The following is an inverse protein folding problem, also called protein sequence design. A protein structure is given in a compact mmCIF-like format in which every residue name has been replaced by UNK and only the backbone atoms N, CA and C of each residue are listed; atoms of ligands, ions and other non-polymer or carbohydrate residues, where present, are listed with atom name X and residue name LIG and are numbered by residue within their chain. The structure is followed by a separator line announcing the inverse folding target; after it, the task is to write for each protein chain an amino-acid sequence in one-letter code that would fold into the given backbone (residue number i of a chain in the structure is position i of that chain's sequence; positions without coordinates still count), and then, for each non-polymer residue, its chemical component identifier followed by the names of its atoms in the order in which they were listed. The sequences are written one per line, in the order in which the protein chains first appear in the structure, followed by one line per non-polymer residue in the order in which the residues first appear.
data_IF_306932266538
#
_entry.id   IF_306932266538
#
_cell.length_a   1.000
_cell.length_b   1.000
_cell.length_c   1.000
_cell.angle_alpha   90.00
_cell.angle_beta   90.00
_cell.angle_gamma   90.00
#
_symmetry.space_group_name_H-M   'P 1'
#
loop_
_entity.id
_entity.type
_entity.pdbx_description
1 polymer ?
#
# COMPACT_ATOMS: atom_id res chain seq x y z
N UNK A 1 -19.51 -44.06 22.92
CA UNK A 1 -18.93 -43.94 20.77
C UNK A 1 -19.34 -42.23 21.30
N UNK A 2 -20.35 -41.63 21.47
CA UNK A 2 -20.63 -40.38 20.89
C UNK A 2 -19.25 -38.93 21.65
N UNK A 3 -19.02 -39.50 22.95
CA UNK A 3 -18.17 -38.42 23.46
C UNK A 3 -17.38 -37.83 22.53
N UNK A 4 -16.70 -39.17 21.78
CA UNK A 4 -15.04 -39.46 21.04
C UNK A 4 -14.45 -38.41 19.73
N UNK A 5 -16.40 -38.24 19.28
CA UNK A 5 -16.36 -37.69 18.36
C UNK A 5 -16.48 -36.11 18.53
N UNK A 6 -16.65 -35.52 19.63
CA UNK A 6 -17.08 -34.17 20.10
C UNK A 6 -15.56 -33.68 19.87
N UNK A 7 -14.45 -34.38 21.00
CA UNK A 7 -13.29 -33.64 21.24
C UNK A 7 -12.33 -33.78 20.17
N UNK A 8 -12.70 -34.66 18.98
CA UNK A 8 -11.77 -34.69 17.67
C UNK A 8 -12.68 -33.72 16.74
N UNK A 9 -13.63 -33.39 17.10
CA UNK A 9 -14.28 -31.34 16.59
C UNK A 9 -13.38 -30.42 16.71
N UNK A 10 -13.55 -30.65 18.05
CA UNK A 10 -12.69 -29.46 18.90
C UNK A 10 -11.42 -29.35 18.73
N UNK A 11 -11.18 -30.53 18.25
CA UNK A 11 -9.42 -30.45 18.38
C UNK A 11 -9.20 -29.64 16.88
N UNK A 12 -9.85 -30.18 15.91
CA UNK A 12 -10.20 -29.45 14.58
C UNK A 12 -10.03 -28.18 15.06
N UNK A 13 -11.44 -27.62 14.96
CA UNK A 13 -11.64 -26.47 15.16
C UNK A 13 -10.60 -25.10 15.69
N UNK A 14 -10.22 -26.01 16.37
CA UNK A 14 -8.36 -24.68 16.93
C UNK A 14 -7.56 -24.63 15.84
N UNK A 15 -7.25 -25.78 15.24
CA UNK A 15 -6.63 -25.30 13.73
C UNK A 15 -7.19 -23.78 12.99
N UNK A 16 -8.71 -24.14 12.78
CA UNK A 16 -9.16 -22.62 12.40
C UNK A 16 -8.61 -21.48 13.10
N UNK A 17 -9.44 -21.49 14.73
CA UNK A 17 -8.75 -20.35 15.44
C UNK A 17 -7.25 -19.85 15.31
N UNK A 18 -6.22 -20.58 15.56
CA UNK A 18 -5.12 -20.39 15.23
C UNK A 18 -4.54 -19.95 13.19
N UNK A 19 -5.21 -20.68 12.29
CA UNK A 19 -4.95 -19.94 11.48
C UNK A 19 -6.04 -18.37 11.04
N UNK A 20 -6.77 -18.18 11.92
CA UNK A 20 -7.63 -16.68 11.85
C UNK A 20 -6.48 -15.76 12.26
N UNK A 21 -6.37 -15.95 13.19
CA UNK A 21 -4.94 -15.24 14.02
C UNK A 21 -3.61 -14.99 13.57
N UNK A 22 -3.23 -15.68 12.97
CA UNK A 22 -2.00 -16.22 11.87
C UNK A 22 -2.17 -15.06 10.78
N UNK A 23 -3.29 -15.04 10.45
CA UNK A 23 -4.16 -14.03 9.17
C UNK A 23 -4.21 -12.90 9.42
N UNK A 24 -5.02 -12.82 10.67
CA UNK A 24 -5.55 -11.75 11.16
C UNK A 24 -3.74 -10.52 11.84
N UNK A 25 -2.92 -11.42 12.11
CA UNK A 25 -1.87 -11.00 12.36
C UNK A 25 -0.85 -10.52 11.29
N UNK A 26 -0.42 -11.15 10.49
CA UNK A 26 -0.20 -11.28 9.16
C UNK A 26 -0.99 -9.70 8.64
N UNK A 27 -1.72 -9.96 8.35
CA UNK A 27 -2.62 -8.52 8.08
C UNK A 27 -2.24 -7.35 8.10
N UNK A 28 -2.37 -7.03 9.45
CA UNK A 28 -1.67 -5.86 10.68
C UNK A 28 0.02 -6.14 10.50
N UNK A 29 0.72 -6.99 9.93
CA UNK A 29 2.29 -6.81 9.71
C UNK A 29 2.29 -6.52 8.17
N UNK A 30 1.12 -6.73 7.13
CA UNK A 30 1.28 -6.40 6.11
C UNK A 30 1.15 -4.96 5.92
N UNK A 31 0.26 -4.13 6.59
CA UNK A 31 -0.19 -2.87 6.65
C UNK A 31 0.83 -2.21 7.49
N UNK A 32 1.72 -2.51 8.26
CA UNK A 32 2.86 -2.05 8.77
C UNK A 32 4.28 -1.79 8.11
N UNK A 33 4.08 -3.04 6.96
CA UNK A 33 5.26 -3.05 6.02
C UNK A 33 5.25 -2.11 4.67
N UNK A 34 4.07 -1.91 4.69
CA UNK A 34 3.51 -0.44 3.85
C UNK A 34 4.24 0.48 4.46
N UNK A 35 3.71 0.83 5.50
CA UNK A 35 4.39 1.80 6.02
C UNK A 35 5.91 2.20 5.69
N UNK A 36 6.12 0.67 6.41
CA UNK A 36 7.94 0.81 6.60
C UNK A 36 8.19 1.12 5.26
N UNK A 37 8.30 0.31 4.49
CA UNK A 37 8.18 0.44 2.87
C UNK A 37 8.55 2.29 1.97
N UNK A 38 7.13 2.69 2.43
CA UNK A 38 7.38 4.15 2.24
C UNK A 38 8.47 4.76 3.34
N UNK A 39 8.45 4.72 4.35
CA UNK A 39 9.57 5.62 4.96
C UNK A 39 11.08 5.35 4.71
N UNK A 40 11.34 3.75 3.92
CA UNK A 40 12.61 3.32 2.75
C UNK A 40 12.58 4.07 1.80
N UNK A 41 11.87 5.07 0.84
CA UNK A 41 11.48 5.10 -0.04
C UNK A 41 11.58 4.01 -1.64
N UNK A 42 10.94 2.54 -1.11
CA UNK A 42 10.76 1.91 -2.07
C UNK A 42 9.69 2.29 -3.15
N UNK A 43 8.48 3.50 -2.75
CA UNK A 43 7.51 4.01 -3.01
C UNK A 43 8.36 5.62 -4.24
N UNK A 44 9.67 5.96 -4.18
CA UNK A 44 10.09 6.80 -4.63
C UNK A 44 10.33 8.10 -3.44
N UNK A 45 11.35 9.09 -3.90
CA UNK A 45 11.26 9.95 -2.86
C UNK A 45 10.46 10.49 -2.10
N UNK A 46 9.98 11.53 -1.20
CA UNK A 46 9.08 11.91 -0.94
C UNK A 46 9.48 13.44 -1.81
N UNK A 47 8.42 13.42 -2.46
CA UNK A 47 8.88 15.78 -3.15
C UNK A 47 8.87 16.50 -1.63
N UNK A 48 9.84 17.13 -2.54
CA UNK A 48 9.88 18.80 -1.39
C UNK A 48 8.94 19.24 -0.50
N UNK A 49 9.08 19.98 0.24
CA UNK A 49 7.16 20.46 0.91
C UNK A 49 7.50 21.58 -0.34
N UNK A 50 8.28 22.81 -0.85
CA UNK A 50 7.72 23.93 -1.69
C UNK A 50 7.70 23.12 -3.16
N UNK A 51 7.77 22.23 -3.48
CA UNK A 51 7.29 21.03 -4.85
C UNK A 51 5.69 20.89 -4.25
N UNK A 52 5.25 20.49 -3.52
CA UNK A 52 4.04 20.38 -3.25
C UNK A 52 3.22 21.36 -2.69
N UNK A 53 3.26 22.63 -2.12
CA UNK A 53 2.88 23.78 -2.20
C UNK A 53 2.64 24.61 -3.62
N UNK A 54 3.71 24.64 -4.23
CA UNK A 54 3.47 24.79 -5.79
C UNK A 54 4.19 24.10 -6.72
N UNK A 55 2.86 23.09 -6.84
CA UNK A 55 3.33 21.75 -7.85
C UNK A 55 3.72 22.72 -9.42
N UNK A 56 4.87 22.49 -9.14
CA UNK A 56 5.17 23.31 -10.80
C UNK A 56 4.30 22.30 -11.83
N UNK A 57 3.84 22.52 -12.61
CA UNK A 57 2.84 22.31 -13.80
C UNK A 57 3.66 22.16 -14.70
N UNK A 58 3.80 20.51 -15.01
CA UNK A 58 4.78 21.12 -16.72
C UNK A 58 3.95 21.51 -17.78
N UNK A 59 3.49 22.64 -17.85
CA UNK A 59 2.69 23.58 -18.65
C UNK A 59 3.60 23.83 -20.23
N UNK A 60 4.07 23.21 -20.72
CA UNK A 60 4.30 22.91 -21.68
C UNK A 60 3.40 23.34 -22.66
N UNK A 61 3.21 24.72 -22.10
CA UNK A 61 1.97 25.72 -23.45
C UNK A 61 3.04 26.48 -24.03
N UNK A 62 3.83 25.73 -25.19
CA UNK A 62 4.06 25.98 -26.40
C UNK A 62 3.73 27.27 -27.20
N UNK A 63 3.53 28.22 -26.66
CA UNK A 63 3.69 29.19 -27.64
C UNK A 63 3.72 29.14 -29.01
N UNK A 64 2.68 28.76 -29.95
CA UNK A 64 3.38 28.44 -31.56
C UNK A 64 2.60 29.83 -32.05
N UNK A 65 3.66 30.72 -32.32
CA UNK A 65 3.02 31.44 -33.27
C UNK A 65 2.66 31.36 -34.52
N UNK A 66 1.92 32.28 -35.00
CA UNK A 66 1.33 32.39 -36.42
C UNK A 66 2.16 32.11 -37.39
N UNK A 67 3.81 32.02 -37.52
CA UNK A 67 4.02 31.51 -38.30
C UNK A 67 5.49 30.31 -37.95
N UNK A 68 4.88 29.41 -36.86
CA UNK A 68 5.14 28.20 -36.93
C UNK A 68 6.40 28.06 -35.89
N UNK A 69 7.31 29.71 -35.37
CA UNK A 69 8.14 29.77 -34.84
C UNK A 69 7.78 29.13 -32.91
N UNK A 70 8.62 28.61 -32.27
CA UNK A 70 8.30 28.50 -30.52
C UNK A 70 8.78 29.74 -29.90
N UNK A 71 7.38 30.51 -28.78
CA UNK A 71 8.08 31.63 -28.28
C UNK A 71 7.94 30.58 -26.73
N UNK A 72 9.46 30.50 -25.97
CA UNK A 72 9.73 29.94 -24.82
C UNK A 72 9.05 30.56 -23.79
#
# INVERSE_FOLDING_TARGET
MAKQKLWAQFSEFRKFIKWFWILFGTGILAALLIFLMAGWGVFGPMPTFERLENPQTNLATEIVSSDGETLG
#
